data_IF_498767947760
#
_entry.id   IF_498767947760
#
_cell.length_a   1.000
_cell.length_b   1.000
_cell.length_c   1.000
_cell.angle_alpha   90.00
_cell.angle_beta   90.00
_cell.angle_gamma   90.00
#
_symmetry.space_group_name_H-M   'P 1'
#
loop_
_entity.id
_entity.type
_entity.pdbx_description
1 polymer ?
#
# COMPACT_ATOMS: atom_id res chain seq x y z
N UNK A 1 24.68 4.68 9.62
CA UNK A 1 24.97 3.35 9.47
C UNK A 1 23.73 3.19 9.56
N UNK A 2 22.56 1.83 8.21
CA UNK A 2 21.67 2.02 8.24
C UNK A 2 21.60 1.30 9.01
N UNK A 3 20.82 0.95 10.38
CA UNK A 3 20.93 -0.28 11.52
C UNK A 3 19.64 -1.04 11.00
N UNK A 4 20.17 -2.13 10.69
CA UNK A 4 18.69 -3.44 10.35
C UNK A 4 18.61 -3.56 11.39
N UNK A 5 17.25 -4.32 11.81
CA UNK A 5 16.51 -4.89 12.96
C UNK A 5 17.12 -6.17 12.69
N UNK A 6 17.93 -6.48 13.62
CA UNK A 6 18.37 -7.81 14.06
C UNK A 6 17.46 -9.07 13.94
N UNK A 7 18.19 -9.92 13.55
CA UNK A 7 17.20 -11.13 12.96
C UNK A 7 16.65 -12.03 13.82
N UNK A 8 17.01 -11.94 15.30
CA UNK A 8 16.69 -12.64 16.68
C UNK A 8 15.59 -11.71 16.77
N UNK A 9 15.33 -10.23 17.14
CA UNK A 9 14.35 -9.49 17.18
C UNK A 9 13.19 -9.76 16.31
N UNK A 10 13.58 -9.75 14.94
CA UNK A 10 12.40 -10.58 13.80
C UNK A 10 11.68 -11.73 13.89
N UNK A 11 12.86 -12.66 14.27
CA UNK A 11 12.17 -14.00 14.96
C UNK A 11 11.27 -13.94 16.51
N UNK A 12 11.79 -13.08 17.03
CA UNK A 12 10.94 -12.80 18.32
C UNK A 12 9.65 -12.11 18.29
N UNK A 13 9.50 -11.15 17.12
CA UNK A 13 8.20 -10.80 16.98
C UNK A 13 7.43 -11.92 15.88
N UNK A 14 8.06 -12.81 15.55
CA UNK A 14 7.08 -13.68 14.61
C UNK A 14 7.03 -14.43 15.40
N UNK A 15 7.46 -15.03 16.61
CA UNK A 15 6.91 -16.42 17.19
C UNK A 15 5.94 -15.57 18.32
N UNK A 16 6.06 -14.35 18.47
CA UNK A 16 5.08 -13.47 19.39
C UNK A 16 3.75 -14.24 18.83
N UNK A 17 3.65 -12.91 17.48
CA UNK A 17 2.43 -12.92 16.49
C UNK A 17 2.11 -13.94 16.48
N UNK A 18 2.78 -15.04 15.94
CA UNK A 18 2.14 -16.20 15.37
C UNK A 18 1.31 -17.57 16.17
N UNK A 19 1.29 -17.15 18.01
CA UNK A 19 0.37 -17.32 18.90
C UNK A 19 -0.78 -16.96 19.10
N UNK A 20 -1.04 -15.52 17.96
CA UNK A 20 -2.07 -15.11 17.85
C UNK A 20 -3.27 -15.32 16.58
N UNK A 21 -4.23 -15.88 17.01
CA UNK A 21 -4.95 -16.59 15.94
C UNK A 21 -5.22 -15.15 14.69
N UNK A 22 -5.56 -14.45 15.30
CA UNK A 22 -6.39 -12.89 14.41
C UNK A 22 -5.18 -11.64 13.84
N UNK A 23 -3.59 -12.24 14.34
CA UNK A 23 -2.99 -11.66 13.78
C UNK A 23 -2.42 -12.29 12.34
N UNK A 24 -2.78 -11.30 10.90
CA UNK A 24 -2.56 -11.55 9.58
C UNK A 24 -1.57 -11.48 8.83
N UNK A 25 -1.40 -10.05 9.32
CA UNK A 25 0.23 -9.85 9.03
C UNK A 25 0.77 -8.61 9.83
N UNK A 26 2.02 -8.50 10.25
CA UNK A 26 2.66 -7.21 10.25
C UNK A 26 3.45 -6.59 9.77
N UNK A 27 3.55 -5.08 9.89
CA UNK A 27 4.57 -4.35 9.10
C UNK A 27 5.51 -3.21 10.04
N UNK A 28 6.36 -3.54 9.43
CA UNK A 28 7.13 -2.17 10.61
C UNK A 28 7.31 -0.72 9.99
N UNK A 29 7.20 -0.20 10.71
CA UNK A 29 6.61 1.51 10.46
C UNK A 29 7.67 2.63 10.95
N UNK A 30 7.37 4.17 10.94
CA UNK A 30 8.23 4.55 11.33
C UNK A 30 10.25 4.40 10.98
N UNK A 31 10.67 4.94 11.84
CA UNK A 31 12.10 4.96 12.12
C UNK A 31 13.23 4.06 11.24
N UNK A 32 12.46 2.64 11.56
CA UNK A 32 13.12 1.42 10.85
C UNK A 32 12.96 1.08 9.62
N UNK A 33 11.82 1.47 8.99
CA UNK A 33 11.36 1.36 7.42
C UNK A 33 11.79 2.71 7.00
N UNK A 34 12.43 3.67 7.20
CA UNK A 34 13.08 4.54 6.75
C UNK A 34 14.26 4.60 6.33
N UNK A 35 14.99 4.13 7.55
CA UNK A 35 16.18 4.11 7.45
C UNK A 35 17.38 5.06 8.08
N UNK A 36 16.73 5.52 9.25
CA UNK A 36 16.84 6.68 10.01
C UNK A 36 16.77 6.91 11.72
N UNK A 37 16.56 5.63 11.80
CA UNK A 37 16.76 4.92 13.35
C UNK A 37 18.02 5.07 14.03
N UNK A 38 18.00 5.48 15.29
CA UNK A 38 19.20 5.62 16.32
C UNK A 38 19.36 4.11 17.17
N UNK A 39 20.50 4.18 18.18
CA UNK A 39 20.57 3.71 19.53
C UNK A 39 19.48 3.56 20.58
N UNK A 40 18.42 4.89 20.20
CA UNK A 40 17.44 4.86 21.17
C UNK A 40 15.94 5.06 20.17
N UNK A 41 16.01 4.69 19.07
CA UNK A 41 15.16 4.50 18.72
C UNK A 41 14.16 3.03 18.86
N UNK A 42 12.84 3.55 18.69
CA UNK A 42 11.64 2.28 19.12
C UNK A 42 11.84 1.90 17.61
N UNK A 43 10.89 0.22 17.60
CA UNK A 43 10.39 0.27 16.73
C UNK A 43 8.80 -0.02 16.53
N UNK A 44 8.55 0.43 15.53
CA UNK A 44 6.82 0.76 15.38
C UNK A 44 6.69 -0.23 14.24
N UNK A 45 5.38 -1.30 15.21
CA UNK A 45 4.78 -2.32 14.42
C UNK A 45 3.51 -1.99 14.44
N UNK A 46 2.89 -2.14 13.10
CA UNK A 46 1.25 -2.49 12.65
C UNK A 46 1.05 -3.62 12.95
N UNK A 47 0.21 -4.15 13.42
CA UNK A 47 -0.50 -5.56 13.29
C UNK A 47 -1.89 -5.79 12.44
N UNK A 48 -2.01 -5.73 11.11
CA UNK A 48 -3.27 -6.32 10.76
C UNK A 48 -3.84 -7.72 11.75
N UNK A 49 -4.84 -6.95 12.41
CA UNK A 49 -6.01 -7.90 13.03
C UNK A 49 -6.47 -8.09 12.40
N UNK A 50 -7.08 -9.18 12.49
CA UNK A 50 -8.36 -9.84 11.10
C UNK A 50 -8.86 -11.12 11.76
N UNK A 51 -9.62 -11.02 12.74
CA UNK A 51 -10.12 -12.82 12.71
C UNK A 51 -9.91 -13.20 11.45
N UNK A 52 -9.23 -14.38 11.67
CA UNK A 52 -9.65 -15.12 10.70
C UNK A 52 -10.91 -15.44 10.22
N UNK A 53 -12.08 -15.50 10.92
CA UNK A 53 -13.34 -15.95 10.23
C UNK A 53 -13.71 -14.68 9.14
N UNK A 54 -13.08 -13.31 9.61
CA UNK A 54 -13.43 -12.02 8.61
C UNK A 54 -12.67 -11.88 7.28
N UNK A 55 -11.85 -12.67 7.28
CA UNK A 55 -11.07 -13.13 6.34
C UNK A 55 -12.04 -13.93 5.33
N UNK A 56 -12.26 -15.24 5.85
CA UNK A 56 -13.16 -16.10 5.17
C UNK A 56 -14.42 -15.74 4.65
N UNK A 57 -15.02 -14.62 5.67
CA UNK A 57 -16.17 -13.71 5.16
C UNK A 57 -16.07 -13.08 4.55
N UNK A 58 -14.89 -12.63 3.77
CA UNK A 58 -14.36 -12.06 2.63
C UNK A 58 -14.49 -13.13 1.67
N UNK A 59 -14.04 -14.47 1.25
CA UNK A 59 -14.18 -15.63 0.36
C UNK A 59 -15.83 -15.92 0.33
N UNK A 60 -16.60 -15.89 1.66
CA UNK A 60 -17.97 -16.62 1.16
C UNK A 60 -19.10 -15.31 1.82
N UNK A 61 -18.90 -13.97 1.55
CA UNK A 61 -20.01 -13.23 1.49
C UNK A 61 -19.72 -12.28 0.36
N UNK A 62 -20.68 -12.56 -0.38
CA UNK A 62 -20.98 -11.10 -1.68
C UNK A 62 -20.70 -9.91 -1.29
N UNK A 63 -22.09 -9.74 -0.19
CA UNK A 63 -22.09 -8.55 0.22
C UNK A 63 -20.53 -7.78 0.48
N UNK A 64 -19.65 -8.41 1.15
CA UNK A 64 -18.29 -7.73 1.49
C UNK A 64 -17.44 -7.74 0.57
N UNK A 65 -17.82 -8.40 -0.22
CA UNK A 65 -16.28 -8.77 -1.65
C UNK A 65 -17.12 -7.50 -2.23
N UNK A 66 -18.26 -6.98 -2.57
CA UNK A 66 -18.47 -6.12 -3.09
C UNK A 66 -18.45 -4.87 -2.43
N UNK A 67 -18.53 -4.84 -1.37
CA UNK A 67 -18.11 -3.28 0.01
C UNK A 67 -16.84 -3.08 -0.35
N UNK A 68 -15.75 -4.27 -0.77
CA UNK A 68 -14.69 -3.73 -0.79
C UNK A 68 -14.33 -3.64 -1.82
N UNK A 69 -14.90 -4.08 -3.03
CA UNK A 69 -14.42 -4.06 -4.51
C UNK A 69 -14.70 -2.83 -4.60
N UNK A 70 -16.10 -1.81 -4.28
CA UNK A 70 -16.32 -0.63 -4.53
C UNK A 70 -15.23 0.44 -3.88
N UNK A 71 -14.86 -0.19 -2.70
CA UNK A 71 -14.08 1.20 -1.82
C UNK A 71 -12.50 1.31 -2.70
N UNK A 72 -12.19 0.00 -3.08
CA UNK A 72 -10.96 -0.20 -3.97
C UNK A 72 -10.90 0.53 -4.77
N UNK A 73 -12.23 0.52 -5.89
CA UNK A 73 -12.64 1.17 -6.87
C UNK A 73 -12.38 2.65 -6.94
N UNK A 74 -13.29 3.11 -5.99
CA UNK A 74 -13.15 4.47 -5.36
C UNK A 74 -11.78 5.32 -4.94
N UNK A 75 -10.91 4.62 -4.72
CA UNK A 75 -9.68 4.62 -3.91
C UNK A 75 -8.43 5.18 -5.09
N UNK A 76 -8.88 3.71 -5.99
CA UNK A 76 -8.29 4.04 -7.29
C UNK A 76 -8.58 5.23 -8.19
N UNK A 77 -9.81 5.56 -8.06
CA UNK A 77 -10.09 6.48 -8.61
C UNK A 77 -9.61 7.63 -8.56
N UNK A 78 -9.99 8.22 -7.08
CA UNK A 78 -9.64 9.18 -6.66
C UNK A 78 -8.08 9.63 -6.62
N UNK A 79 -7.28 8.94 -6.42
CA UNK A 79 -5.77 8.75 -6.63
C UNK A 79 -5.36 9.55 -8.40
N UNK A 80 -6.10 8.49 -9.27
CA UNK A 80 -6.21 8.88 -10.36
C UNK A 80 -6.47 10.41 -10.77
N UNK A 81 -7.66 10.91 -10.44
CA UNK A 81 -7.99 12.08 -10.82
C UNK A 81 -7.41 13.25 -10.27
N UNK A 82 -6.82 12.74 -8.81
CA UNK A 82 -5.90 13.84 -8.29
C UNK A 82 -4.34 13.61 -9.58
N UNK A 83 -3.96 12.43 -10.09
CA UNK A 83 -2.56 12.47 -10.75
C UNK A 83 -3.17 13.15 -12.26
N UNK A 84 -4.22 12.96 -12.81
CA UNK A 84 -4.60 13.81 -13.57
C UNK A 84 -4.59 16.03 -13.72
N UNK A 85 -5.42 15.64 -12.52
CA UNK A 85 -5.19 17.45 -12.02
C UNK A 85 -3.73 17.54 -11.89
N UNK A 86 -2.61 17.09 -10.68
CA UNK A 86 -1.48 17.61 -11.05
C UNK A 86 -0.51 17.84 -11.98
N UNK A 87 -0.79 16.52 -13.36
CA UNK A 87 -0.36 16.68 -14.06
C UNK A 87 -0.75 17.71 -15.22
N UNK A 88 -2.39 18.22 -15.21
CA UNK A 88 -2.65 19.28 -15.73
C UNK A 88 -2.31 20.53 -15.73
N UNK A 89 -2.16 20.21 -14.28
CA UNK A 89 -1.97 21.82 -13.72
C UNK A 89 -0.25 22.72 -14.42
N UNK A 90 0.33 21.24 -14.03
CA UNK A 90 1.74 21.55 -14.57
C UNK A 90 2.36 21.09 -15.89
N UNK A 91 1.00 20.98 -16.82
CA UNK A 91 1.14 20.80 -18.04
C UNK A 91 1.74 20.32 -19.05
N UNK A 92 1.96 18.78 -18.16
CA UNK A 92 3.11 17.97 -18.46
C UNK A 92 2.34 17.29 -19.79
N UNK A 93 3.23 16.87 -20.83
CA UNK A 93 2.78 16.02 -22.22
C UNK A 93 2.72 14.50 -22.13
N UNK A 94 2.02 13.83 -22.63
CA UNK A 94 1.44 13.16 -22.87
C UNK A 94 0.42 11.78 -21.87
N UNK A 95 -0.73 12.61 -21.78
CA UNK A 95 -1.18 12.40 -20.74
C UNK A 95 -2.49 11.83 -21.35
N UNK A 96 -2.07 10.30 -22.29
CA UNK A 96 -2.89 9.33 -23.10
C UNK A 96 -3.95 8.37 -22.16
N UNK A 97 -3.16 8.18 -20.95
CA UNK A 97 -3.86 7.02 -20.19
C UNK A 97 -3.56 7.51 -18.47
N UNK A 98 -4.65 7.11 -17.26
CA UNK A 98 -4.06 6.88 -16.07
C UNK A 98 -3.09 6.27 -15.76
N UNK A 99 -2.56 5.50 -16.48
CA UNK A 99 -0.96 5.14 -16.45
C UNK A 99 0.34 5.47 -17.15
N UNK A 100 -0.11 6.62 -17.74
CA UNK A 100 1.04 7.01 -18.25
C UNK A 100 1.29 8.61 -17.68
N UNK A 101 0.06 8.92 -17.30
CA UNK A 101 0.37 10.11 -15.85
C UNK A 101 0.57 9.77 -14.41
N UNK A 102 0.65 8.51 -14.27
CA UNK A 102 1.34 8.31 -12.65
C UNK A 102 2.79 7.88 -13.08
N UNK A 103 3.28 7.30 -14.35
CA UNK A 103 4.48 7.11 -14.85
C UNK A 103 5.41 8.67 -14.92
N UNK A 104 4.49 9.42 -15.55
CA UNK A 104 5.06 10.68 -15.71
C UNK A 104 4.99 11.77 -14.90
N UNK A 105 4.55 11.37 -13.30
CA UNK A 105 4.63 11.85 -12.31
C UNK A 105 5.61 11.23 -11.44
N UNK A 106 6.12 10.33 -11.82
CA UNK A 106 6.87 9.44 -10.93
C UNK A 106 8.93 10.13 -12.19
N UNK A 107 8.48 9.86 -13.36
CA UNK A 107 9.65 10.72 -13.82
C UNK A 107 9.71 12.17 -13.44
N UNK A 108 9.00 13.25 -13.43
CA UNK A 108 9.23 14.43 -12.36
C UNK A 108 9.33 14.80 -11.51
N UNK A 109 9.90 13.20 -10.80
CA UNK A 109 9.71 13.29 -9.17
C UNK A 109 8.60 13.91 -8.46
N UNK A 110 7.86 14.17 -8.94
CA UNK A 110 6.08 14.70 -7.64
C UNK A 110 6.37 13.21 -6.94
N UNK A 111 6.12 12.29 -7.55
CA UNK A 111 6.12 10.61 -6.66
C UNK A 111 7.54 10.04 -6.72
N UNK A 112 7.29 9.68 -5.88
CA UNK A 112 8.63 8.90 -5.79
C UNK A 112 8.69 7.51 -6.71
N UNK A 113 9.90 6.70 -7.57
CA UNK A 113 9.75 6.08 -8.76
C UNK A 113 9.31 4.62 -8.36
N UNK A 114 9.90 4.31 -6.86
CA UNK A 114 8.64 2.87 -6.59
C UNK A 114 7.40 3.13 -6.28
N UNK A 115 6.94 4.29 -5.86
CA UNK A 115 5.40 3.96 -5.90
C UNK A 115 4.87 4.30 -7.29
N UNK A 116 5.05 5.09 -7.84
CA UNK A 116 5.20 5.46 -9.57
C UNK A 116 4.80 4.35 -9.77
N UNK A 117 5.86 2.97 -10.15
CA UNK A 117 5.75 1.59 -10.53
C UNK A 117 5.05 0.78 -10.00
N UNK A 118 4.89 1.10 -8.86
CA UNK A 118 3.62 0.32 -8.10
C UNK A 118 2.17 0.58 -8.22
N UNK A 119 1.93 1.93 -8.34
CA UNK A 119 0.85 2.33 -8.47
C UNK A 119 0.24 2.31 -9.96
N UNK A 120 1.16 2.11 -10.96
CA UNK A 120 0.86 2.15 -12.21
C UNK A 120 0.02 0.73 -12.49
N UNK A 121 0.09 -0.13 -11.63
CA UNK A 121 -0.86 -1.78 -11.89
C UNK A 121 -2.40 -1.07 -11.09
N UNK A 122 -2.88 0.02 -10.50
CA UNK A 122 -3.92 0.06 -9.62
C UNK A 122 -4.93 0.39 -10.59
N UNK A 123 -5.08 1.61 -11.87
CA UNK A 123 -5.73 1.59 -13.02
C UNK A 123 -6.34 0.58 -13.42
N UNK A 124 -5.22 -0.78 -13.56
CA UNK A 124 -5.81 -2.02 -14.27
C UNK A 124 -6.52 -3.02 -13.47
N UNK A 125 -6.22 -2.38 -11.92
CA UNK A 125 -6.86 -3.42 -10.98
C UNK A 125 -8.78 -2.67 -11.33
N UNK A 126 -9.15 -1.62 -11.31
CA UNK A 126 -9.64 -0.60 -11.47
C UNK A 126 -11.21 -1.26 -12.92
N UNK A 127 -10.35 -1.62 -13.99
CA UNK A 127 -11.09 -2.14 -15.07
C UNK A 127 -11.24 -3.52 -14.54
N UNK A 128 -10.63 -4.70 -14.10
CA UNK A 128 -11.07 -5.55 -14.09
C UNK A 128 -12.05 -5.78 -12.75
N UNK A 129 -12.57 -4.53 -11.98
CA UNK A 129 -13.30 -4.45 -10.75
C UNK A 129 -14.29 -4.24 -11.25
N UNK A 130 -14.17 -3.31 -12.72
CA UNK A 130 -16.16 -2.67 -13.01
C UNK A 130 -16.70 -3.69 -14.22
N UNK A 131 -15.29 -4.30 -14.99
CA UNK A 131 -15.83 -4.76 -15.99
C UNK A 131 -15.40 -6.44 -15.95
#
# INVERSE_FOLDING_TARGET
>A
MKFKLDHKVIKQIETLLAKESYAVAAYIFGSYSKGTQSSKSDIDIGVLCLDKSSLNQIETSRDIQHLVNHRLHTAVEICTDIAMNIASALELPGRDSAVDVVALLGKEEIITKDLANRFQKAPKLRNLLIH
#
